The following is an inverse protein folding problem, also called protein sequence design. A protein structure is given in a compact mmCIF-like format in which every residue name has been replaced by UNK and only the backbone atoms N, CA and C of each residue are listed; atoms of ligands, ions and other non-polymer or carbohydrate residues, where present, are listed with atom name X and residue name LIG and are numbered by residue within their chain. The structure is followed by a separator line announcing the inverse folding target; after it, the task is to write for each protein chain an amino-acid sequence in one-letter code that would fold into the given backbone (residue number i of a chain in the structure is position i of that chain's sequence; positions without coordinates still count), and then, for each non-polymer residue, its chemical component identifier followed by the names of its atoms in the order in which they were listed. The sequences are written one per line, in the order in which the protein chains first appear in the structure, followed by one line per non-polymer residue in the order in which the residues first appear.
data_IF_716998928944
#
_entry.id   IF_716998928944
#
_cell.length_a   1.000
_cell.length_b   1.000
_cell.length_c   1.000
_cell.angle_alpha   90.00
_cell.angle_beta   90.00
_cell.angle_gamma   90.00
#
_symmetry.space_group_name_H-M   'P 1'
#
loop_
_entity.id
_entity.type
_entity.pdbx_description
1 polymer ?
#
# COMPACT_ATOMS: atom_id res chain seq x y z
N UNK A 1 -7.71 -0.74 18.80
CA UNK A 1 -8.48 -0.46 18.04
C UNK A 1 -8.86 -2.06 17.81
N UNK A 2 -10.41 -2.73 17.34
CA UNK A 2 -10.65 -4.26 16.77
C UNK A 2 -10.09 -4.03 15.51
N UNK A 3 -9.55 -5.44 15.03
CA UNK A 3 -9.11 -5.73 13.91
C UNK A 3 -10.58 -5.98 13.23
N UNK A 4 -10.78 -5.45 11.94
CA UNK A 4 -12.06 -5.15 11.26
C UNK A 4 -12.19 -6.67 10.75
N UNK A 5 -13.39 -7.46 10.95
CA UNK A 5 -13.86 -8.56 10.46
C UNK A 5 -13.54 -8.36 8.83
N UNK A 6 -12.44 -9.31 8.33
CA UNK A 6 -13.39 -9.03 6.80
C UNK A 6 -14.44 -10.43 6.29
N UNK A 7 -14.62 -9.97 5.32
CA UNK A 7 -15.24 -10.89 4.49
C UNK A 7 -14.52 -12.36 3.87
N UNK A 8 -14.63 -13.42 3.22
CA UNK A 8 -13.77 -14.41 2.66
C UNK A 8 -13.12 -13.58 1.57
N UNK A 9 -13.65 -13.00 0.75
CA UNK A 9 -13.23 -12.02 -0.44
C UNK A 9 -12.03 -11.34 0.09
N UNK A 10 -12.06 -10.45 0.89
CA UNK A 10 -11.20 -9.77 1.64
C UNK A 10 -10.12 -10.19 2.48
N UNK A 11 -10.74 -11.73 3.04
CA UNK A 11 -9.51 -12.07 3.61
C UNK A 11 -8.46 -12.59 2.21
N UNK A 12 -9.31 -13.18 1.62
CA UNK A 12 -8.30 -13.85 0.40
C UNK A 12 -7.71 -13.12 -0.63
N UNK A 13 -7.94 -11.68 -0.70
CA UNK A 13 -6.85 -10.59 -1.21
C UNK A 13 -5.90 -10.02 -0.13
N UNK A 14 -6.59 -10.07 1.01
CA UNK A 14 -5.20 -9.83 1.86
C UNK A 14 -4.25 -10.69 2.08
N UNK A 15 -4.31 -12.04 2.18
CA UNK A 15 -3.38 -12.94 2.10
C UNK A 15 -3.04 -13.20 0.95
N UNK A 16 -3.41 -12.83 0.12
CA UNK A 16 -2.45 -13.25 -1.39
C UNK A 16 -1.60 -11.92 -1.73
N UNK A 17 -1.95 -10.97 -1.43
CA UNK A 17 -0.60 -9.73 -0.93
C UNK A 17 0.42 -10.05 0.36
N UNK A 18 -0.33 -10.50 1.27
CA UNK A 18 0.34 -10.47 2.68
C UNK A 18 1.66 -11.94 2.18
N UNK A 19 1.40 -12.68 1.48
CA UNK A 19 2.30 -13.81 0.84
C UNK A 19 3.52 -13.55 -0.33
N UNK A 20 2.91 -12.31 -0.77
CA UNK A 20 3.92 -11.83 -1.37
C UNK A 20 4.81 -10.55 -1.18
N UNK A 21 6.10 -10.80 -1.94
CA UNK A 21 7.26 -10.05 -1.46
C UNK A 21 7.41 -9.13 -2.18
N UNK A 22 6.43 -9.25 -3.34
CA UNK A 22 6.36 -7.77 -4.32
C UNK A 22 4.72 -7.09 -4.36
N UNK A 23 4.76 -5.82 -4.86
CA UNK A 23 3.18 -5.43 -4.79
C UNK A 23 2.89 -6.31 -5.92
N UNK A 24 1.03 -6.35 -5.55
CA UNK A 24 0.69 -7.38 -6.81
C UNK A 24 -0.41 -5.97 -7.52
N UNK A 25 -0.31 -6.50 -8.44
CA UNK A 25 -1.77 -5.76 -9.39
C UNK A 25 -3.12 -6.13 -9.38
N UNK A 26 -3.87 -5.71 -9.27
CA UNK A 26 -5.47 -6.19 -9.36
C UNK A 26 -5.56 -7.22 -10.14
N UNK A 27 -5.18 -7.44 -11.54
CA UNK A 27 -5.26 -8.71 -12.23
C UNK A 27 -3.87 -9.60 -11.72
N UNK A 28 -3.18 -9.63 -11.33
CA UNK A 28 -1.81 -10.61 -10.38
C UNK A 28 -2.88 -10.88 -9.44
N UNK A 29 -3.57 -10.46 -8.50
CA UNK A 29 -4.38 -11.21 -7.77
C UNK A 29 -5.78 -11.74 -8.29
N UNK A 30 -5.85 -11.24 -9.38
CA UNK A 30 -7.47 -11.97 -9.71
C UNK A 30 -7.08 -13.23 -10.36
N UNK A 31 -5.58 -13.41 -10.63
CA UNK A 31 -5.23 -14.85 -11.69
C UNK A 31 -5.00 -15.38 -10.33
N UNK A 32 -4.11 -14.83 -9.33
CA UNK A 32 -3.79 -16.27 -8.19
C UNK A 32 -4.75 -16.41 -7.85
N UNK A 33 -6.76 -15.85 -7.48
CA UNK A 33 -7.74 -16.33 -7.15
C UNK A 33 -8.22 -16.84 -7.80
N UNK A 34 -8.23 -17.53 -8.98
CA UNK A 34 -9.00 -18.27 -9.81
C UNK A 34 -9.86 -19.20 -9.30
N UNK A 35 -8.91 -20.13 -8.49
CA UNK A 35 -9.04 -21.65 -8.14
C UNK A 35 -10.10 -21.12 -6.76
N UNK A 36 -9.94 -20.09 -6.16
CA UNK A 36 -10.87 -19.78 -5.30
C UNK A 36 -12.48 -18.80 -5.20
N UNK A 37 -12.44 -18.75 -6.65
CA UNK A 37 -13.22 -18.35 -7.43
C UNK A 37 -13.96 -17.25 -7.81
N UNK A 38 -12.76 -16.05 -7.91
CA UNK A 38 -12.47 -15.02 -8.44
C UNK A 38 -12.88 -15.11 -10.28
N UNK A 39 -13.60 -14.51 -10.45
CA UNK A 39 -13.84 -14.24 -11.82
C UNK A 39 -13.77 -13.10 -12.66
N UNK A 40 -14.05 -11.74 -11.66
CA UNK A 40 -13.97 -10.61 -12.68
C UNK A 40 -13.08 -9.78 -11.79
N UNK A 41 -12.39 -8.76 -12.53
CA UNK A 41 -11.22 -7.86 -11.64
C UNK A 41 -11.88 -6.84 -10.63
N UNK A 42 -13.46 -6.63 -10.84
CA UNK A 42 -14.62 -5.88 -10.10
C UNK A 42 -14.38 -6.35 -8.84
N UNK A 43 -14.42 -7.91 -8.18
CA UNK A 43 -14.21 -8.46 -7.15
C UNK A 43 -13.27 -8.02 -6.81
N UNK A 44 -12.25 -7.92 -7.35
CA UNK A 44 -10.65 -8.14 -6.43
C UNK A 44 -11.11 -6.32 -6.36
N UNK A 45 -11.21 -4.99 -6.72
CA UNK A 45 -11.11 -4.23 -6.50
C UNK A 45 -12.24 -3.48 -5.85
N UNK A 46 -13.55 -4.44 -5.33
CA UNK A 46 -14.12 -4.13 -4.22
C UNK A 46 -13.48 -4.77 -2.98
N UNK A 47 -12.58 -5.64 -2.79
CA UNK A 47 -12.42 -6.55 -1.60
C UNK A 47 -10.79 -5.14 -1.47
N UNK A 48 -9.65 -4.48 -2.61
CA UNK A 48 -9.09 -4.11 -2.32
C UNK A 48 -9.53 -2.23 -1.81
N UNK A 49 -10.46 -2.07 -1.96
CA UNK A 49 -11.63 -0.73 -1.89
C UNK A 49 -11.81 -0.61 0.15
N UNK A 50 -12.25 -1.68 0.40
CA UNK A 50 -12.53 -2.14 1.84
C UNK A 50 -11.29 -2.29 2.58
N UNK A 51 -10.11 -3.07 2.17
CA UNK A 51 -8.86 -2.88 2.75
C UNK A 51 -8.21 -1.82 2.84
N UNK A 52 -8.09 -0.51 1.85
CA UNK A 52 -7.88 0.66 1.50
C UNK A 52 -8.50 1.50 2.88
N UNK A 53 -9.77 1.33 2.89
CA UNK A 53 -10.74 1.93 4.12
C UNK A 53 -10.15 1.92 5.32
N UNK A 54 -9.33 0.38 5.63
CA UNK A 54 -9.72 0.11 6.75
C UNK A 54 -7.92 0.36 6.96
N UNK A 55 -7.25 0.61 6.44
CA UNK A 55 -6.16 0.86 6.24
C UNK A 55 -4.87 -0.52 6.30
N UNK A 56 -5.85 -1.59 6.27
CA UNK A 56 -5.17 -3.22 6.22
C UNK A 56 -3.51 -2.95 4.60
N UNK A 57 -3.92 -2.02 3.36
CA UNK A 57 -2.76 -1.89 2.45
C UNK A 57 -2.73 -0.70 1.48
N UNK A 58 -1.98 -0.82 1.29
CA UNK A 58 -1.36 0.95 0.57
C UNK A 58 -1.46 0.58 -0.87
N UNK A 59 -2.22 1.62 -1.98
CA UNK A 59 -2.09 1.61 -3.28
C UNK A 59 -0.67 2.31 -3.53
N UNK A 60 0.33 1.58 -4.40
CA UNK A 60 1.34 2.26 -5.23
C UNK A 60 0.83 2.88 -6.70
N UNK A 61 0.86 4.07 -6.40
CA UNK A 61 0.35 4.98 -7.19
C UNK A 61 1.00 4.78 -8.80
N UNK A 62 2.25 4.60 -9.01
CA UNK A 62 3.52 4.57 -9.70
C UNK A 62 3.14 2.97 -10.38
N UNK A 63 2.85 2.25 -9.98
CA UNK A 63 3.02 0.81 -10.15
C UNK A 63 1.57 0.46 -10.31
N UNK A 64 0.36 0.80 -10.27
CA UNK A 64 -1.07 0.61 -10.06
C UNK A 64 -0.90 -1.01 -9.36
N UNK A 65 -0.45 -1.28 -7.89
CA UNK A 65 -0.24 -2.34 -7.46
C UNK A 65 -0.65 -1.57 -6.01
N UNK A 66 -0.79 -2.73 -5.57
CA UNK A 66 -1.22 -3.01 -3.79
C UNK A 66 0.11 -3.85 -2.93
N UNK A 67 -0.26 -3.32 -1.75
CA UNK A 67 0.99 -3.83 -0.55
C UNK A 67 0.34 -3.66 0.49
N UNK A 68 0.80 -4.76 1.76
CA UNK A 68 0.16 -4.88 3.15
C UNK A 68 0.66 -3.69 3.61
N UNK A 69 -0.32 -3.06 4.82
CA UNK A 69 0.28 -1.99 5.10
C UNK A 69 1.58 -2.69 6.42
N UNK A 70 2.76 -2.23 6.69
CA UNK A 70 3.57 -2.52 7.81
C UNK A 70 3.48 -2.25 9.34
N UNK A 71 2.24 -1.56 9.16
CA UNK A 71 2.12 -0.81 10.59
C UNK A 71 0.48 -0.85 10.90
N UNK A 72 0.00 -1.92 11.26
CA UNK A 72 -1.47 -2.22 10.95
C UNK A 72 -2.29 -1.67 12.80
N UNK A 73 -1.40 -1.42 13.41
CA UNK A 73 -1.33 -0.76 15.06
C UNK A 73 -1.58 0.36 15.30
N UNK A 74 -0.18 1.26 14.84
CA UNK A 74 -0.12 2.90 14.83
C UNK A 74 -0.90 3.83 13.96
N UNK A 75 -1.37 4.57 14.36
CA UNK A 75 -2.21 5.77 13.85
C UNK A 75 -1.67 6.17 12.56
N UNK A 76 -1.76 5.04 11.07
CA UNK A 76 -1.39 5.67 10.08
C UNK A 76 -2.34 6.21 9.52
N UNK A 77 -3.52 5.91 9.98
CA UNK A 77 -4.67 6.52 9.34
C UNK A 77 -5.36 7.84 10.15
N UNK A 78 -4.23 8.48 11.02
CA UNK A 78 -3.96 9.69 11.38
C UNK A 78 -3.00 10.58 11.12
N UNK A 79 -1.72 10.06 10.68
CA UNK A 79 -0.64 10.60 10.17
C UNK A 79 -0.63 10.58 8.66
N UNK A 80 -0.94 11.18 8.00
CA UNK A 80 -1.38 11.90 6.78
C UNK A 80 -0.28 11.51 5.46
N UNK A 81 0.91 10.96 6.08
CA UNK A 81 2.29 10.74 4.95
C UNK A 81 2.76 8.86 4.94
N UNK A 82 2.56 8.76 3.89
CA UNK A 82 2.84 7.02 3.61
C UNK A 82 3.99 7.10 2.32
N UNK A 83 5.38 6.66 3.12
CA UNK A 83 6.53 6.84 1.87
C UNK A 83 6.79 5.66 1.93
N UNK A 84 7.34 5.38 0.38
CA UNK A 84 7.97 4.39 0.13
C UNK A 84 8.77 3.73 -1.18
N UNK A 85 9.58 3.05 -0.37
CA UNK A 85 10.84 2.98 -1.56
C UNK A 85 10.71 1.88 -2.49
N UNK A 86 11.19 2.03 -3.71
CA UNK A 86 10.48 1.16 -4.58
C UNK A 86 11.64 1.05 -5.35
N UNK A 87 12.73 -0.79 -5.97
CA UNK A 87 13.46 -1.19 -6.09
C UNK A 87 13.25 -1.44 -7.89
N UNK A 88 13.65 -0.73 -8.31
CA UNK A 88 13.39 -1.39 -9.77
C UNK A 88 13.43 -2.53 -10.80
N UNK A 89 15.07 -2.95 -9.66
CA UNK A 89 15.63 -4.52 -9.83
C UNK A 89 14.74 -5.36 -10.01
N UNK A 90 14.66 -5.71 -8.81
CA UNK A 90 13.72 -6.48 -7.95
C UNK A 90 12.19 -6.58 -7.70
N UNK A 91 11.46 -5.72 -7.45
CA UNK A 91 10.63 -4.91 -7.68
C UNK A 91 9.78 -4.92 -6.27
N UNK A 92 10.75 -5.33 -5.33
CA UNK A 92 10.76 -5.38 -3.74
C UNK A 92 10.42 -3.71 -3.31
N UNK A 93 9.31 -3.71 -2.33
CA UNK A 93 9.02 -2.41 -2.01
C UNK A 93 8.89 -2.46 -0.16
N UNK A 94 9.58 -1.02 0.48
CA UNK A 94 9.94 -1.16 1.90
C UNK A 94 8.84 0.37 1.90
N UNK A 95 7.92 0.18 2.78
CA UNK A 95 7.57 1.31 3.94
C UNK A 95 8.21 1.94 4.75
N UNK A 96 8.39 3.01 4.82
CA UNK A 96 9.43 4.10 5.59
C UNK A 96 8.59 5.17 5.74
N UNK A 97 8.68 5.44 7.39
CA UNK A 97 7.96 6.53 8.43
C UNK A 97 9.46 7.77 8.60
N UNK A 98 9.25 8.87 8.28
CA UNK A 98 9.75 9.99 8.61
C UNK A 98 9.12 11.25 8.88
N UNK A 99 9.49 11.51 10.59
CA UNK A 99 8.61 12.79 10.99
C UNK A 99 9.32 14.04 10.35
N UNK A 100 10.57 14.03 10.50
CA UNK A 100 11.10 15.40 9.87
C UNK A 100 10.37 15.49 8.39
N UNK A 101 10.44 14.83 7.51
CA UNK A 101 9.29 14.90 6.36
C UNK A 101 8.23 15.36 6.11
N UNK A 102 7.35 14.28 7.17
CA UNK A 102 6.06 14.49 7.28
C UNK A 102 5.99 16.25 8.04
N UNK A 103 6.75 16.37 8.97
CA UNK A 103 6.73 18.11 9.47
C UNK A 103 7.01 19.39 8.07
N UNK A 104 8.01 18.65 7.55
CA UNK A 104 8.26 19.81 6.31
C UNK A 104 6.98 20.11 5.40
N UNK A 105 6.43 19.38 5.15
CA UNK A 105 5.69 18.57 4.21
C UNK A 105 4.43 19.48 4.61
N UNK A 106 3.70 19.17 6.33
CA UNK A 106 2.48 20.01 7.17
C UNK A 106 2.87 21.95 6.96
N UNK A 107 4.48 21.98 6.77
CA UNK A 107 4.54 23.74 6.98
C UNK A 107 4.35 24.24 5.65
N UNK A 108 4.67 23.40 4.74
CA UNK A 108 4.87 24.10 3.46
C UNK A 108 3.08 23.85 3.04
N UNK A 109 2.11 23.51 3.14
CA UNK A 109 1.13 23.30 2.90
C UNK A 109 -0.01 24.42 4.09
N UNK A 110 0.68 24.52 5.29
CA UNK A 110 -0.05 25.51 5.91
C UNK A 110 0.33 26.85 5.47
N UNK A 111 1.40 26.76 5.29
CA UNK A 111 2.21 28.56 4.59
C UNK A 111 1.92 28.78 3.47
N UNK A 112 1.33 27.87 2.63
CA UNK A 112 0.45 28.11 1.42
C UNK A 112 -1.28 28.13 1.40
N UNK A 113 -1.62 27.85 2.65
CA UNK A 113 -3.10 27.69 2.50
C UNK A 113 -3.66 26.24 2.36
N UNK A 114 -2.90 25.42 1.69
CA UNK A 114 -2.82 24.03 0.88
C UNK A 114 -3.33 23.02 1.89
N UNK A 115 -4.97 22.83 1.64
CA UNK A 115 -5.62 21.69 2.70
C UNK A 115 -5.28 19.95 1.72
N UNK A 116 -4.69 19.11 2.15
CA UNK A 116 -3.61 17.96 1.47
C UNK A 116 -5.03 17.30 2.24
N UNK A 117 -5.01 16.30 1.15
CA UNK A 117 -6.23 15.25 2.15
C UNK A 117 -5.32 13.99 2.21
N UNK A 118 -4.45 13.66 1.56
CA UNK A 118 -3.45 12.80 1.42
C UNK A 118 -2.48 13.08 0.81
N UNK A 119 -1.08 12.49 1.24
CA UNK A 119 0.18 12.24 1.24
C UNK A 119 1.09 10.97 1.09
N UNK A 120 1.47 11.01 -0.41
CA UNK A 120 2.44 9.94 -0.71
C UNK A 120 3.61 9.80 -0.98
N UNK A 121 4.62 9.39 -0.98
CA UNK A 121 5.79 9.29 -1.06
C UNK A 121 6.39 8.27 -1.92
N UNK A 122 7.10 8.73 -3.09
CA UNK A 122 7.19 7.54 -3.87
C UNK A 122 8.68 7.22 -3.91
N UNK A 123 9.42 6.90 -3.79
CA UNK A 123 10.95 6.84 -4.35
C UNK A 123 11.29 5.51 -5.17
N UNK A 124 11.80 6.15 -6.25
CA UNK A 124 12.34 4.58 -7.80
C UNK A 124 13.83 4.66 -7.33
N UNK A 125 14.26 3.51 -7.22
CA UNK A 125 15.86 3.32 -6.89
C UNK A 125 15.96 1.95 -7.35
N UNK A 126 17.60 1.63 -6.63
CA UNK A 126 18.31 0.21 -6.68
C UNK A 126 18.25 -0.44 -5.03
N UNK A 127 17.71 -1.29 -4.55
CA UNK A 127 17.72 -1.81 -3.02
C UNK A 127 19.74 -2.03 -2.84
N UNK A 128 19.99 -1.74 -1.58
CA UNK A 128 21.03 -2.81 -1.46
C UNK A 128 21.60 -4.30 -1.95
N UNK A 129 20.44 -5.22 -2.10
CA UNK A 129 20.66 -6.42 -2.44
C UNK A 129 20.78 -6.41 -3.91
N UNK A 130 20.33 -5.60 -4.86
CA UNK A 130 20.37 -5.41 -5.89
C UNK A 130 21.46 -4.43 -6.61
N UNK A 131 22.27 -4.04 -5.99
CA UNK A 131 23.51 -2.51 -6.18
C UNK A 131 24.57 -3.79 -5.53
N UNK A 132 24.50 -5.09 -4.77
CA UNK A 132 25.68 -6.41 -4.74
C UNK A 132 25.41 -7.22 -5.36
N UNK A 133 24.74 -7.03 -6.08
CA UNK A 133 24.37 -8.46 -7.17
C UNK A 133 24.86 -7.71 -8.88
#
# INVERSE_FOLDING_TARGET
MATPQLTRNQSLVFHALEASEAPLSAYTILDKLRDEGFRAPLQVYRALEKLLEFGLVHRLESLNAFVVCSHPKHDCCSHGTVAFAICERCGTVQEFHDHAIEHQLQDWTKGRGFKAEKTTIEIKGICANCVAL
#
